data_IF_816427988912
#
_entry.id   IF_816427988912
#
_cell.length_a   1.000
_cell.length_b   1.000
_cell.length_c   1.000
_cell.angle_alpha   90.00
_cell.angle_beta   90.00
_cell.angle_gamma   90.00
#
_symmetry.space_group_name_H-M   'P 1'
#
loop_
_entity.id
_entity.type
_entity.pdbx_description
1 polymer ?
#
# COMPACT_ATOMS: atom_id res chain seq x y z
N UNK A 1 17.84 2.05 -13.26
CA UNK A 1 17.64 2.23 -14.66
C UNK A 1 17.28 4.23 -14.70
N UNK A 2 17.89 4.88 -15.73
CA UNK A 2 17.77 5.95 -15.77
C UNK A 2 16.10 6.16 -16.50
N UNK A 3 14.93 6.92 -15.59
CA UNK A 3 13.89 6.45 -16.45
C UNK A 3 13.72 7.71 -17.07
N UNK A 4 13.81 7.71 -18.57
CA UNK A 4 12.96 9.05 -19.86
C UNK A 4 11.95 9.09 -19.72
N UNK A 5 11.18 10.32 -19.69
CA UNK A 5 10.15 10.94 -20.36
C UNK A 5 9.51 10.57 -21.37
N UNK A 6 7.85 9.94 -21.46
CA UNK A 6 7.69 10.15 -20.45
C UNK A 6 7.38 8.41 -19.52
N UNK A 7 7.44 8.96 -18.09
CA UNK A 7 7.36 8.40 -17.11
C UNK A 7 6.04 6.96 -17.05
N UNK A 8 6.51 6.13 -17.22
CA UNK A 8 5.58 4.88 -16.97
C UNK A 8 4.97 4.65 -15.58
N UNK A 9 3.80 4.46 -15.55
CA UNK A 9 2.99 4.57 -13.86
C UNK A 9 2.51 3.19 -14.32
N UNK A 10 2.40 2.16 -14.16
CA UNK A 10 1.80 0.94 -13.70
C UNK A 10 0.82 0.87 -12.88
N UNK A 11 -0.81 0.62 -14.05
CA UNK A 11 -1.72 0.79 -13.00
C UNK A 11 -2.44 -0.18 -11.79
N UNK A 12 -1.65 -1.24 -11.91
CA UNK A 12 -1.15 -1.80 -10.38
C UNK A 12 0.00 -1.15 -9.06
N UNK A 13 0.28 -0.16 -9.62
CA UNK A 13 1.77 0.22 -8.46
C UNK A 13 0.94 1.50 -8.29
N UNK A 14 1.35 1.75 -7.09
CA UNK A 14 1.71 3.38 -6.37
C UNK A 14 3.08 4.10 -6.44
N UNK A 15 2.99 5.51 -6.97
CA UNK A 15 4.11 6.35 -7.12
C UNK A 15 3.93 7.30 -6.30
N UNK A 16 5.19 7.81 -5.61
CA UNK A 16 5.35 8.94 -4.90
C UNK A 16 6.04 9.68 -5.87
N UNK A 17 5.33 11.22 -5.85
CA UNK A 17 5.98 12.36 -6.93
C UNK A 17 5.95 13.83 -5.70
N UNK A 18 7.27 13.74 -5.36
CA UNK A 18 7.76 14.85 -4.42
C UNK A 18 7.96 16.12 -5.03
N UNK A 19 7.62 17.38 -4.96
CA UNK A 19 7.31 18.77 -5.26
C UNK A 19 8.13 19.76 -4.54
N UNK A 20 7.96 20.32 -4.33
CA UNK A 20 9.05 21.79 -3.70
C UNK A 20 7.87 21.81 -2.51
N UNK A 21 6.90 21.52 -2.53
CA UNK A 21 5.39 22.07 -1.44
C UNK A 21 4.36 20.90 -1.16
N UNK A 22 4.65 19.82 -2.08
CA UNK A 22 3.91 19.06 -2.08
C UNK A 22 4.56 17.14 -2.09
N UNK A 23 4.06 16.65 -1.29
CA UNK A 23 4.11 15.18 -1.39
C UNK A 23 3.21 14.09 -2.32
N UNK A 24 3.04 13.89 -3.47
CA UNK A 24 1.73 13.24 -4.45
C UNK A 24 1.98 11.84 -4.34
N UNK A 25 0.55 11.30 -4.15
CA UNK A 25 0.75 9.98 -3.55
C UNK A 25 -0.29 9.82 -4.81
N UNK A 26 0.47 8.66 -6.22
CA UNK A 26 -0.16 8.33 -7.03
C UNK A 26 -0.72 6.95 -6.91
N UNK A 27 -2.26 6.44 -6.95
CA UNK A 27 -3.17 5.53 -6.48
C UNK A 27 -3.40 4.94 -7.99
N UNK A 28 -2.57 3.92 -8.29
CA UNK A 28 -3.01 2.95 -9.35
C UNK A 28 -4.15 2.15 -9.28
N UNK A 29 -5.09 1.88 -10.02
CA UNK A 29 -7.12 1.62 -10.11
C UNK A 29 -6.69 0.29 -9.57
N UNK A 30 -5.57 -0.50 -10.04
CA UNK A 30 -5.76 -1.87 -9.78
C UNK A 30 -4.75 -2.34 -8.73
N UNK A 31 -4.03 -1.14 -7.86
CA UNK A 31 -3.00 -1.11 -7.06
C UNK A 31 -3.44 -2.00 -5.74
N UNK A 32 -3.28 -2.89 -4.93
CA UNK A 32 -3.40 -3.61 -4.07
C UNK A 32 -3.28 -3.25 -2.62
N UNK A 33 -3.79 -3.29 -1.78
CA UNK A 33 -4.22 -2.55 -0.30
C UNK A 33 -2.93 -2.54 0.06
N UNK A 34 -1.60 -3.31 0.57
CA UNK A 34 -0.45 -3.18 0.97
C UNK A 34 0.07 -2.23 0.03
N UNK A 35 0.00 -2.42 -1.13
CA UNK A 35 0.53 -0.60 -1.76
C UNK A 35 0.66 0.42 -1.86
N UNK A 36 -0.81 0.38 -1.60
CA UNK A 36 -1.28 1.79 -0.77
C UNK A 36 -0.99 2.31 0.42
N UNK A 37 -0.98 1.11 1.26
CA UNK A 37 -0.59 1.16 2.80
C UNK A 37 1.32 1.71 3.28
N UNK A 38 2.37 0.83 1.73
CA UNK A 38 3.33 1.49 2.09
C UNK A 38 3.73 2.74 1.64
N UNK A 39 2.95 3.22 0.72
CA UNK A 39 2.87 4.48 -0.34
C UNK A 39 2.64 5.17 0.58
N UNK A 40 1.56 5.56 1.84
CA UNK A 40 1.13 6.46 2.26
C UNK A 40 2.17 6.47 4.19
N UNK A 41 2.62 5.33 3.87
CA UNK A 41 3.95 5.38 5.10
C UNK A 41 5.14 6.06 4.66
N UNK A 42 5.64 5.87 3.34
CA UNK A 42 6.99 6.46 2.67
C UNK A 42 6.37 7.78 2.68
N UNK A 43 5.32 8.11 2.51
CA UNK A 43 5.03 9.52 2.20
C UNK A 43 5.29 10.43 3.40
N UNK A 44 4.91 10.00 4.65
CA UNK A 44 5.21 10.27 6.28
C UNK A 44 6.10 10.39 6.29
N UNK A 45 6.72 9.55 6.24
CA UNK A 45 8.43 9.48 6.34
C UNK A 45 9.25 10.49 5.59
N UNK A 46 9.07 11.22 4.20
CA UNK A 46 9.73 12.23 3.76
C UNK A 46 8.56 13.36 4.01
N UNK A 47 7.37 13.26 4.96
CA UNK A 47 7.38 14.33 5.17
C UNK A 47 7.72 15.17 6.60
N UNK A 48 8.45 14.20 7.75
CA UNK A 48 9.22 14.10 8.65
C UNK A 48 10.43 14.77 8.53
N UNK A 49 11.09 14.16 7.34
CA UNK A 49 11.96 14.90 6.90
C UNK A 49 12.11 16.50 6.20
N UNK A 50 10.67 16.44 6.11
CA UNK A 50 10.32 17.90 5.15
C UNK A 50 9.02 18.70 5.47
N UNK A 51 9.04 19.12 6.86
CA UNK A 51 7.81 19.05 7.05
C UNK A 51 7.13 20.49 6.68
N UNK A 52 7.12 21.10 6.13
CA UNK A 52 6.80 22.27 4.88
C UNK A 52 6.25 21.65 4.48
N UNK A 53 5.91 20.01 3.59
CA UNK A 53 5.75 19.53 2.71
C UNK A 53 4.38 19.05 3.00
N UNK A 54 3.29 19.18 1.60
CA UNK A 54 1.82 18.92 2.39
C UNK A 54 1.39 17.45 1.04
N UNK A 55 1.14 16.43 2.16
CA UNK A 55 0.75 15.08 1.67
C UNK A 55 -1.00 15.31 0.32
N UNK A 56 -0.90 15.14 -1.03
CA UNK A 56 -1.76 14.99 -1.48
C UNK A 56 -2.14 13.38 -2.19
N UNK A 57 -3.48 12.64 -2.02
CA UNK A 57 -3.36 11.78 -2.58
C UNK A 57 -3.90 11.15 -3.62
N UNK A 58 -3.95 10.92 -5.15
CA UNK A 58 -4.75 11.26 -6.21
C UNK A 58 -4.41 9.91 -7.18
N UNK A 59 -6.07 9.48 -7.47
CA UNK A 59 -6.08 8.10 -7.95
C UNK A 59 -6.18 8.05 -9.39
N UNK A 60 -5.41 7.05 -10.17
CA UNK A 60 -5.47 6.62 -11.35
C UNK A 60 -6.99 7.59 -12.22
N UNK A 61 -7.15 8.30 -13.37
CA UNK A 61 -7.66 8.88 -14.06
C UNK A 61 -8.16 10.57 -13.05
N UNK A 62 -8.35 10.39 -11.99
CA UNK A 62 -9.20 11.44 -11.16
C UNK A 62 -7.68 12.55 -10.92
N UNK A 63 -6.80 12.45 -11.82
CA UNK A 63 -5.84 13.74 -11.12
C UNK A 63 -6.04 14.65 -11.63
N UNK A 64 -5.83 16.20 -10.59
CA UNK A 64 -5.96 17.18 -10.98
C UNK A 64 -4.82 17.86 -11.66
N UNK A 65 -5.00 19.32 -12.21
CA UNK A 65 -4.54 19.68 -13.00
C UNK A 65 -2.96 20.00 -12.90
N UNK A 66 -2.77 20.39 -11.63
CA UNK A 66 -1.45 20.84 -10.80
C UNK A 66 -0.42 19.34 -11.15
N UNK A 67 -1.06 18.48 -11.03
CA UNK A 67 -0.10 17.19 -11.02
C UNK A 67 0.35 16.68 -12.22
N UNK A 68 -0.75 16.78 -13.37
CA UNK A 68 -0.22 16.59 -14.88
C UNK A 68 0.27 17.91 -15.06
N UNK A 69 0.67 18.78 -14.43
CA UNK A 69 1.52 19.38 -15.33
C UNK A 69 2.86 19.46 -14.27
N UNK A 70 2.74 19.11 -13.35
CA UNK A 70 4.04 18.54 -12.44
C UNK A 70 5.15 17.23 -12.94
N UNK A 71 4.37 16.59 -13.58
CA UNK A 71 5.13 15.14 -14.10
C UNK A 71 4.35 14.73 -15.35
N UNK A 72 5.06 14.26 -16.44
CA UNK A 72 4.57 13.58 -17.57
C UNK A 72 4.74 12.17 -17.71
N UNK A 73 3.60 11.54 -17.59
CA UNK A 73 3.50 10.26 -17.43
C UNK A 73 1.76 9.46 -18.17
N UNK A 74 2.37 8.45 -18.47
CA UNK A 74 1.81 7.68 -19.28
C UNK A 74 1.37 6.05 -18.29
N UNK A 75 -0.13 6.47 -18.09
CA UNK A 75 -0.81 4.77 -17.75
C UNK A 75 -0.33 3.67 -18.28
N UNK A 76 -0.07 2.77 -17.73
CA UNK A 76 0.40 1.52 -18.56
C UNK A 76 -0.30 0.48 -17.76
N UNK A 77 -0.97 -0.82 -18.43
CA UNK A 77 -1.66 -2.21 -17.71
C UNK A 77 -0.09 -2.71 -16.98
N UNK A 78 -0.09 -3.04 -16.09
CA UNK A 78 0.83 -3.88 -15.42
C UNK A 78 0.69 -3.32 -14.03
N UNK A 79 1.85 -4.54 -13.14
CA UNK A 79 1.86 -4.38 -11.54
C UNK A 79 3.77 -5.19 -11.64
N UNK A 80 4.06 -4.61 -10.86
CA UNK A 80 5.48 -5.49 -10.30
C UNK A 80 4.90 -6.08 -8.90
N UNK A 81 5.47 -7.38 -8.91
CA UNK A 81 4.75 -8.11 -7.97
C UNK A 81 5.47 -7.28 -6.64
N UNK A 82 4.36 -7.28 -6.25
CA UNK A 82 4.90 -6.53 -4.39
C UNK A 82 5.42 -7.79 -4.11
N UNK A 83 5.92 -6.74 -2.82
CA UNK A 83 6.80 -7.35 -1.63
C UNK A 83 6.20 -8.62 -0.80
N UNK A 84 4.74 -8.46 -0.48
CA UNK A 84 3.89 -9.84 0.12
C UNK A 84 3.35 -10.38 -0.92
N UNK A 85 3.39 -11.78 -0.43
CA UNK A 85 2.92 -12.74 -1.18
C UNK A 85 1.76 -13.37 -0.25
N UNK A 86 0.49 -13.48 -2.16
CA UNK A 86 -0.36 -13.53 -1.63
C UNK A 86 -0.83 -14.88 -1.06
N UNK A 87 -0.66 -15.41 0.70
CA UNK A 87 -1.18 -16.49 1.08
C UNK A 87 -2.72 -16.44 1.56
N UNK A 88 -3.56 -16.89 0.68
CA UNK A 88 -4.88 -17.50 0.88
C UNK A 88 -4.93 -18.88 2.59
N UNK A 89 -4.57 -18.04 3.22
CA UNK A 89 -4.62 -18.90 4.68
C UNK A 89 -5.87 -20.08 4.80
N UNK A 90 -5.91 -21.05 3.75
CA UNK A 90 -7.36 -22.07 4.39
C UNK A 90 -6.95 -22.43 5.65
N UNK A 91 -7.54 -21.51 6.79
CA UNK A 91 -7.98 -21.85 7.99
C UNK A 91 -8.29 -23.33 8.17
N UNK A 92 -8.40 -24.06 8.54
CA UNK A 92 -8.46 -25.09 8.78
C UNK A 92 -8.67 -24.98 10.49
N UNK A 93 -9.49 -24.54 11.09
CA UNK A 93 -9.51 -23.87 12.27
C UNK A 93 -9.91 -25.00 12.90
N UNK A 94 -9.54 -26.02 13.57
CA UNK A 94 -9.89 -27.22 14.43
C UNK A 94 -10.15 -26.97 15.86
N UNK A 95 -11.36 -26.28 16.14
CA UNK A 95 -11.80 -25.50 17.22
C UNK A 95 -12.15 -26.95 18.51
N UNK A 96 -10.95 -26.54 19.57
CA UNK A 96 -11.28 -28.05 20.04
C UNK A 96 -11.59 -27.17 21.98
N UNK A 97 -12.50 -27.61 21.83
CA UNK A 97 -13.20 -27.59 23.48
C UNK A 97 -12.60 -28.66 24.30
N UNK A 98 -12.11 -28.12 24.96
CA UNK A 98 -11.27 -29.07 26.89
C UNK A 98 -12.19 -28.93 27.58
N UNK A 99 -13.03 -29.80 27.96
CA UNK A 99 -13.71 -29.44 29.59
C UNK A 99 -12.72 -30.50 30.11
N UNK A 100 -12.26 -29.54 31.21
CA UNK A 100 -11.38 -29.90 32.90
C UNK A 100 -12.19 -30.19 33.80
N UNK A 101 -12.43 -31.41 34.34
CA UNK A 101 -13.30 -31.08 35.06
C UNK A 101 -12.41 -31.71 36.25
N UNK A 102 -12.11 -31.45 37.62
CA UNK A 102 -11.49 -31.43 38.97
C UNK A 102 -12.57 -32.55 39.31
N UNK A 103 -12.54 -33.64 39.75
CA UNK A 103 -12.67 -34.39 40.61
C UNK A 103 -13.07 -34.50 42.06
N UNK A 104 -13.73 -34.54 42.83
CA UNK A 104 -13.98 -34.63 44.95
C UNK A 104 -12.55 -35.55 45.09
N UNK A 105 -11.91 -36.31 44.43
CA UNK A 105 -10.97 -36.90 44.84
C UNK A 105 -9.36 -36.00 44.23
N UNK A 106 -9.68 -35.02 44.03
CA UNK A 106 -8.16 -34.14 43.33
C UNK A 106 -8.37 -34.50 41.79
N UNK A 107 -8.30 -35.40 41.50
CA UNK A 107 -7.71 -35.85 40.07
C UNK A 107 -7.99 -34.93 39.08
N UNK A 108 -7.77 -34.64 38.20
CA UNK A 108 -8.37 -33.93 36.65
C UNK A 108 -7.92 -34.98 35.82
N UNK A 109 -9.50 -34.57 35.08
CA UNK A 109 -9.62 -35.90 33.60
C UNK A 109 -10.17 -34.71 32.67
#
# INVERSE_FOLDING_TARGET
>A
MPMKEPYKFLNGDVYLVVSTTHIWIWLGKKSYCDDKAVGAWTAKVVEEDNKDLLIKTVMDGDEPEEFKNLVSFEVVEGDIPGFLKHFEKKLDVDYKLLQIIQKDDGTIQ
#
